data_IF_590142893644
#
_entry.id   IF_590142893644
#
_cell.length_a   1.000
_cell.length_b   1.000
_cell.length_c   1.000
_cell.angle_alpha   90.00
_cell.angle_beta   90.00
_cell.angle_gamma   90.00
#
_symmetry.space_group_name_H-M   'P 1'
#
loop_
_entity.id
_entity.type
_entity.pdbx_description
1 polymer ?
#
# COMPACT_ATOMS: atom_id res chain seq x y z
N UNK A 1 -7.76 -7.84 -2.56
CA UNK A 1 -6.58 -6.87 -2.37
C UNK A 1 -5.87 -7.97 -2.03
N UNK A 2 -4.49 -8.08 -1.99
CA UNK A 2 -3.59 -8.40 -0.80
C UNK A 2 -3.08 -10.51 -1.82
N UNK A 3 -3.86 -10.62 -2.31
CA UNK A 3 -3.69 -11.78 -3.46
C UNK A 3 -4.59 -12.07 -4.23
N UNK A 4 -4.08 -12.24 -5.26
CA UNK A 4 -4.82 -12.17 -6.48
C UNK A 4 -4.12 -12.78 -7.93
N UNK A 5 -4.42 -13.86 -8.24
CA UNK A 5 -3.91 -15.01 -9.96
C UNK A 5 -3.41 -13.99 -10.99
N UNK A 6 -4.36 -12.70 -10.80
CA UNK A 6 -4.71 -12.01 -12.19
C UNK A 6 -4.69 -10.92 -11.96
N UNK A 7 -3.66 -10.51 -10.96
CA UNK A 7 -3.17 -8.54 -10.67
C UNK A 7 -1.90 -8.18 -11.32
N UNK A 8 -2.14 -7.50 -11.62
CA UNK A 8 -0.90 -6.49 -12.27
C UNK A 8 0.07 -6.68 -11.66
N UNK A 9 -0.01 -6.56 -10.25
CA UNK A 9 1.44 -6.51 -9.44
C UNK A 9 1.63 -7.70 -8.78
N UNK A 10 3.17 -8.18 -9.19
CA UNK A 10 3.62 -9.46 -9.48
C UNK A 10 3.62 -9.86 -7.53
N UNK A 11 3.77 -9.32 -6.66
CA UNK A 11 3.78 -9.69 -5.07
C UNK A 11 2.19 -9.85 -4.99
N UNK A 12 1.09 -9.34 -5.66
CA UNK A 12 0.01 -10.18 -5.43
C UNK A 12 -0.44 -11.70 -6.38
N UNK A 13 0.38 -11.36 -7.20
CA UNK A 13 0.54 -13.14 -7.32
C UNK A 13 0.67 -13.96 -6.77
N UNK A 14 1.82 -13.62 -6.47
CA UNK A 14 3.26 -13.89 -5.67
C UNK A 14 2.23 -14.97 -4.57
N UNK A 15 1.58 -13.93 -3.61
CA UNK A 15 0.62 -14.18 -2.30
C UNK A 15 -0.60 -15.06 -2.70
N UNK A 16 -0.95 -14.82 -4.14
CA UNK A 16 -1.89 -15.97 -4.62
C UNK A 16 -1.47 -17.32 -4.91
N UNK A 17 -0.24 -17.64 -5.28
CA UNK A 17 0.54 -18.63 -5.45
C UNK A 17 0.87 -19.19 -3.62
N UNK A 18 1.40 -18.66 -3.11
CA UNK A 18 1.56 -18.94 -1.61
C UNK A 18 0.16 -19.58 -1.20
N UNK A 19 -1.00 -19.04 -1.29
CA UNK A 19 -2.36 -19.22 -0.29
C UNK A 19 -2.68 -20.77 -0.83
N UNK A 20 -2.13 -20.64 -2.08
CA UNK A 20 -2.75 -21.96 -3.12
C UNK A 20 -1.71 -23.30 -2.93
N UNK A 21 -0.40 -22.46 -2.13
CA UNK A 21 0.29 -23.93 -1.46
C UNK A 21 0.42 -24.32 -0.32
N UNK A 22 -0.16 -23.32 0.49
CA UNK A 22 -0.79 -23.65 1.78
C UNK A 22 -2.19 -24.37 1.73
N UNK A 23 -3.22 -24.01 1.21
CA UNK A 23 -4.16 -24.50 1.10
C UNK A 23 -3.94 -26.08 0.71
N UNK A 24 -2.51 -26.39 -0.23
CA UNK A 24 -2.89 -27.83 -0.80
C UNK A 24 -1.67 -28.66 0.59
N UNK A 25 -0.79 -28.35 1.40
CA UNK A 25 -0.22 -28.70 2.03
C UNK A 25 -0.71 -28.92 3.34
N UNK A 26 -2.08 -29.30 3.29
CA UNK A 26 -2.64 -29.95 4.80
C UNK A 26 -2.31 -29.48 6.21
N UNK A 27 -1.95 -28.39 6.56
CA UNK A 27 -1.47 -27.35 7.11
C UNK A 27 -2.41 -26.36 8.10
N UNK A 28 -3.13 -26.24 8.45
CA UNK A 28 -4.33 -25.00 9.16
C UNK A 28 -3.37 -23.75 8.55
N UNK A 29 -3.95 -22.98 8.38
CA UNK A 29 -3.60 -21.60 7.70
C UNK A 29 -3.97 -20.20 8.38
N UNK A 30 -3.61 -19.39 8.56
CA UNK A 30 -4.29 -18.28 7.90
C UNK A 30 -3.64 -16.90 7.43
N UNK A 31 -4.47 -16.76 6.15
CA UNK A 31 -3.25 -15.52 5.24
C UNK A 31 -3.77 -14.52 5.77
N UNK A 32 -3.19 -13.57 6.21
CA UNK A 32 -2.99 -12.29 6.55
C UNK A 32 -3.36 -11.14 5.47
N UNK A 33 -4.47 -11.16 4.39
CA UNK A 33 -4.14 -10.09 3.75
C UNK A 33 -3.72 -8.78 3.76
N UNK A 34 -2.71 -8.29 4.22
CA UNK A 34 -2.44 -6.56 4.49
C UNK A 34 -2.84 -5.80 3.26
N UNK A 35 -3.40 -4.63 3.76
CA UNK A 35 -3.41 -3.61 2.67
C UNK A 35 -1.97 -2.66 2.12
N UNK A 36 -1.49 -2.01 1.49
CA UNK A 36 -0.61 -1.18 1.32
C UNK A 36 0.06 -0.18 1.78
N UNK A 37 1.47 0.05 2.25
CA UNK A 37 1.59 0.77 3.42
C UNK A 37 1.92 2.16 3.05
N UNK A 38 1.20 2.62 4.35
CA UNK A 38 1.22 4.04 4.14
C UNK A 38 2.66 5.31 4.42
N UNK A 39 3.76 4.46 4.63
CA UNK A 39 5.22 4.65 4.83
C UNK A 39 5.18 4.80 2.79
N UNK A 40 4.93 3.38 2.17
CA UNK A 40 5.88 2.99 0.79
C UNK A 40 4.93 4.74 0.05
N UNK A 41 3.64 5.00 0.22
CA UNK A 41 3.05 6.43 -0.09
C UNK A 41 3.89 7.39 0.22
N UNK A 42 4.65 7.71 1.97
CA UNK A 42 5.30 8.64 1.69
C UNK A 42 7.11 8.40 1.02
N UNK A 43 7.31 7.22 0.95
CA UNK A 43 8.02 6.72 0.00
C UNK A 43 8.32 7.71 -1.46
N UNK A 44 7.28 7.50 -1.80
CA UNK A 44 6.84 8.04 -3.08
C UNK A 44 6.34 9.04 -3.17
N UNK A 45 6.22 9.72 -2.50
CA UNK A 45 5.98 11.41 -1.93
C UNK A 45 7.58 12.11 -2.60
N UNK A 46 8.32 11.31 -1.86
CA UNK A 46 9.65 11.78 -1.71
C UNK A 46 9.54 13.26 -1.08
N UNK A 47 10.73 14.01 -1.70
CA UNK A 47 11.14 15.35 -1.59
C UNK A 47 9.51 16.24 -1.44
N UNK A 48 8.57 16.11 -1.85
CA UNK A 48 7.88 16.61 -2.48
C UNK A 48 7.15 17.55 -1.67
N UNK A 49 7.56 17.39 -0.33
CA UNK A 49 7.00 18.24 1.03
C UNK A 49 8.05 19.69 0.85
N UNK A 50 9.17 19.57 0.72
CA UNK A 50 10.37 20.39 0.21
C UNK A 50 10.21 20.92 -0.46
N UNK A 51 9.73 20.20 -1.89
CA UNK A 51 10.50 21.10 -3.28
C UNK A 51 8.90 21.18 -3.79
N UNK A 52 7.73 21.06 -3.57
CA UNK A 52 6.38 21.65 -3.54
C UNK A 52 6.15 21.03 -4.90
N UNK A 53 6.90 19.59 -5.57
CA UNK A 53 6.47 19.34 -6.90
C UNK A 53 7.48 17.59 -6.82
N UNK A 54 5.76 17.07 -7.22
CA UNK A 54 6.33 15.41 -7.75
C UNK A 54 5.78 15.06 -9.19
N UNK A 55 7.02 13.99 -9.59
CA UNK A 55 5.59 13.26 -10.65
C UNK A 55 6.02 11.40 -10.66
N UNK A 56 4.70 11.23 -10.56
CA UNK A 56 4.27 9.93 -11.07
C UNK A 56 3.76 9.05 -12.23
N UNK A 57 3.74 7.59 -12.14
CA UNK A 57 2.59 7.49 -12.86
C UNK A 57 1.23 7.54 -12.72
N UNK A 58 0.61 7.73 -13.44
CA UNK A 58 -1.10 7.87 -13.08
C UNK A 58 -0.94 6.12 -12.50
N UNK A 59 -2.32 6.84 -11.82
CA UNK A 59 -2.35 5.69 -10.63
C UNK A 59 -3.81 5.96 -10.16
N UNK A 60 -4.11 5.16 -9.04
CA UNK A 60 -5.70 5.24 -8.98
C UNK A 60 -6.18 4.86 -7.05
N UNK A 61 -7.05 4.87 -6.53
CA UNK A 61 -7.32 5.08 -5.10
C UNK A 61 -6.71 4.38 -4.39
N UNK A 62 -5.82 4.02 -3.23
CA UNK A 62 -5.05 2.82 -2.12
C UNK A 62 -5.61 3.53 -0.80
N UNK A 63 -6.05 2.06 -0.67
CA UNK A 63 -6.31 1.97 0.87
C UNK A 63 -5.03 1.77 2.27
N UNK A 64 -4.17 3.01 2.05
CA UNK A 64 -2.87 3.03 3.21
C UNK A 64 -3.30 2.45 4.36
N UNK A 65 -2.18 1.64 4.38
CA UNK A 65 -2.27 0.73 6.42
C UNK A 65 -1.41 1.43 6.72
N UNK A 66 -1.19 1.27 8.17
CA UNK A 66 -0.30 1.83 9.20
C UNK A 66 0.92 0.11 9.34
N UNK A 67 2.26 0.40 9.22
CA UNK A 67 2.80 -1.13 9.83
C UNK A 67 2.15 -1.36 11.24
N UNK A 68 2.15 -0.38 11.84
CA UNK A 68 1.99 -0.67 13.72
C UNK A 68 0.30 -1.47 13.63
N UNK A 69 -0.58 -0.59 12.89
CA UNK A 69 -1.76 -1.59 12.61
C UNK A 69 -1.67 -3.00 12.70
N UNK A 70 -1.05 -3.31 11.30
CA UNK A 70 -1.03 -4.94 10.54
C UNK A 70 -0.66 -5.27 11.77
N UNK A 71 0.98 -5.19 12.29
CA UNK A 71 1.10 -5.83 13.22
C UNK A 71 0.77 -6.17 14.82
N UNK A 72 -0.58 -5.16 14.78
CA UNK A 72 -1.29 -5.16 15.90
C UNK A 72 -2.39 -6.00 15.70
N UNK A 73 -2.50 -5.98 14.63
CA UNK A 73 -3.76 -7.07 13.97
C UNK A 73 -3.12 -8.52 13.85
N UNK A 74 -2.29 -8.74 13.60
CA UNK A 74 -1.40 -10.22 13.59
C UNK A 74 -1.09 -10.92 15.00
N UNK A 75 -0.80 -9.75 15.83
CA UNK A 75 -1.07 -10.61 17.04
C UNK A 75 -2.44 -10.84 17.66
N UNK A 76 -3.31 -9.83 17.41
CA UNK A 76 -4.98 -10.42 17.67
C UNK A 76 -4.91 -11.62 17.18
N UNK A 77 -4.76 -11.94 16.25
CA UNK A 77 -4.98 -13.03 15.26
C UNK A 77 -4.44 -14.33 16.40
N UNK A 78 -3.51 -14.19 16.03
CA UNK A 78 -2.10 -15.08 17.01
C UNK A 78 -2.77 -15.40 18.21
N UNK A 79 -3.09 -14.63 19.02
CA UNK A 79 -3.57 -14.63 20.79
C UNK A 79 -5.45 -15.17 20.35
N UNK A 80 -6.11 -15.06 19.53
CA UNK A 80 -7.10 -15.81 19.43
C UNK A 80 -7.43 -16.67 18.21
N UNK A 81 -6.71 -17.75 18.36
CA UNK A 81 -6.48 -19.07 17.62
C UNK A 81 -7.87 -19.19 17.01
N UNK A 82 -8.32 -19.41 15.52
CA UNK A 82 -9.41 -20.03 15.17
C UNK A 82 -10.48 -19.20 14.61
N UNK A 83 -9.84 -17.93 14.65
CA UNK A 83 -10.85 -16.78 14.54
C UNK A 83 -10.95 -17.29 12.81
N UNK A 84 -9.80 -17.26 12.14
CA UNK A 84 -10.45 -17.06 11.04
C UNK A 84 -9.44 -18.73 10.54
N UNK A 85 -10.01 -19.37 9.27
CA UNK A 85 -9.34 -20.21 8.68
C UNK A 85 -9.38 -19.48 7.23
N UNK A 86 -8.34 -20.04 6.58
CA UNK A 86 -7.55 -19.36 5.51
C UNK A 86 -7.55 -17.77 5.51
N UNK A 87 -7.87 -17.44 4.10
CA UNK A 87 -7.33 -16.02 3.90
C UNK A 87 -8.31 -15.10 4.78
N UNK A 88 -8.07 -13.64 5.31
CA UNK A 88 -8.84 -12.86 5.75
C UNK A 88 -9.73 -12.10 5.35
N UNK A 89 -10.88 -10.99 5.48
CA UNK A 89 -11.11 -10.13 4.65
C UNK A 89 -9.88 -9.56 4.63
N UNK A 90 -9.70 -8.35 3.35
CA UNK A 90 -8.84 -7.29 3.51
C UNK A 90 -8.69 -6.15 4.66
N UNK A 91 -7.39 -6.22 5.31
CA UNK A 91 -6.60 -5.47 6.53
C UNK A 91 -6.15 -3.95 5.71
N UNK A 92 -7.26 -3.15 5.65
CA UNK A 92 -6.96 -1.92 4.88
C UNK A 92 -7.40 -0.90 5.83
N UNK A 93 -7.15 0.88 5.60
CA UNK A 93 -7.20 1.94 6.08
C UNK A 93 -8.15 1.90 5.70
N UNK A 94 -8.88 3.01 6.61
CA UNK A 94 -10.02 3.16 6.31
C UNK A 94 -11.11 4.15 5.46
N UNK A 95 -10.14 4.80 4.72
CA UNK A 95 -10.38 5.62 3.17
C UNK A 95 -9.39 4.87 1.99
N UNK A 96 -9.83 5.05 1.03
CA UNK A 96 -8.90 4.78 -0.50
C UNK A 96 -8.77 6.26 -0.40
N UNK A 97 -7.18 6.63 -1.10
CA UNK A 97 -6.70 7.55 -1.56
C UNK A 97 -6.02 7.48 -2.69
N UNK A 98 -5.90 8.77 -3.82
CA UNK A 98 -5.01 8.46 -4.87
C UNK A 98 -3.71 9.67 -4.72
N UNK A 99 -2.87 9.64 -5.55
CA UNK A 99 -1.53 10.14 -4.93
C UNK A 99 -1.89 11.89 -5.09
N UNK A 100 -2.70 12.23 -6.13
CA UNK A 100 -3.45 13.93 -5.65
C UNK A 100 -3.74 14.29 -4.56
N UNK A 101 -4.81 13.00 -4.19
CA UNK A 101 -5.13 13.56 -2.53
C UNK A 101 -3.89 13.49 -1.23
N UNK A 102 -3.07 12.65 -1.95
CA UNK A 102 -2.07 12.25 -0.44
C UNK A 102 -1.13 13.70 -0.69
N UNK A 103 -1.34 14.32 -2.25
CA UNK A 103 -0.60 15.76 -2.25
C UNK A 103 -1.09 17.03 -1.51
N UNK A 104 -2.35 16.87 -1.24
CA UNK A 104 -3.30 17.78 -0.49
C UNK A 104 -3.24 17.36 0.95
N UNK A 105 -3.24 16.24 0.90
CA UNK A 105 -2.92 16.33 2.80
C UNK A 105 -1.51 16.68 3.12
N UNK A 106 -0.73 16.54 2.11
CA UNK A 106 0.91 16.54 2.88
C UNK A 106 1.01 18.30 2.82
N UNK A 107 0.05 18.78 1.54
CA UNK A 107 0.01 20.05 1.74
C UNK A 107 -0.51 21.03 2.71
N UNK A 108 -1.43 20.12 3.29
CA UNK A 108 -2.10 20.98 4.86
C UNK A 108 -1.13 20.54 5.94
N UNK A 109 -0.13 19.53 5.74
CA UNK A 109 0.43 19.24 7.13
C UNK A 109 1.51 20.14 6.49
N UNK A 110 1.92 20.42 6.04
CA UNK A 110 3.50 21.38 5.54
C UNK A 110 2.73 22.82 5.29
N UNK A 111 1.93 23.57 5.31
CA UNK A 111 1.75 24.92 5.06
C UNK A 111 2.14 24.81 3.85
N UNK A 112 2.71 24.11 2.70
CA UNK A 112 2.72 24.47 0.92
C UNK A 112 2.36 23.70 -0.01
N UNK A 113 2.05 24.66 -0.97
CA UNK A 113 1.55 23.66 -2.01
C UNK A 113 2.49 22.68 -2.64
N UNK A 114 1.91 21.49 -3.01
CA UNK A 114 2.36 19.91 -3.50
C UNK A 114 1.59 19.91 -4.70
N UNK A 115 1.91 19.86 -5.31
CA UNK A 115 1.40 19.44 -6.59
C UNK A 115 2.58 18.24 -7.41
N UNK A 116 1.19 17.44 -8.08
CA UNK A 116 1.43 16.01 -8.54
C UNK A 116 1.63 16.39 -10.20
N UNK A 117 2.69 15.93 -10.89
CA UNK A 117 2.11 16.02 -12.64
C UNK A 117 2.84 14.31 -13.14
N UNK A 118 1.43 14.02 -13.89
CA UNK A 118 1.59 12.61 -14.60
C UNK A 118 2.41 12.09 -15.13
N UNK A 119 3.45 11.14 -15.15
CA UNK A 119 4.51 11.02 -15.83
C UNK A 119 4.26 9.65 -16.65
N UNK A 120 4.22 9.35 -17.93
CA UNK A 120 4.33 8.17 -18.40
C UNK A 120 4.70 7.10 -18.20
N UNK A 121 4.62 5.64 -17.77
CA UNK A 121 4.98 5.07 -17.70
C UNK A 121 6.59 4.44 -18.15
N UNK A 122 6.70 3.98 -19.14
CA UNK A 122 8.01 4.09 -20.15
C UNK A 122 9.09 4.88 -19.31
N UNK A 123 8.61 6.53 -19.63
CA UNK A 123 9.86 7.64 -18.39
C UNK A 123 9.65 7.46 -17.05
N UNK A 124 8.62 6.67 -16.39
CA UNK A 124 9.51 6.83 -14.71
C UNK A 124 10.37 5.37 -14.85
N UNK A 125 10.03 4.09 -16.00
CA UNK A 125 10.92 3.13 -15.88
C UNK A 125 12.01 3.52 -16.28
N UNK A 126 12.47 4.37 -17.25
CA UNK A 126 13.43 4.90 -18.01
C UNK A 126 14.64 5.48 -16.57
N UNK A 127 13.56 6.65 -15.90
CA UNK A 127 14.30 7.20 -14.69
C UNK A 127 14.89 6.27 -13.35
N UNK A 128 14.38 5.25 -13.27
CA UNK A 128 14.56 4.28 -12.25
C UNK A 128 15.37 3.52 -12.87
N UNK A 129 15.87 3.00 -13.70
CA UNK A 129 16.59 1.91 -14.51
C UNK A 129 18.18 3.25 -14.43
N UNK A 130 17.94 4.47 -15.25
CA UNK A 130 18.62 5.45 -14.76
C UNK A 130 19.55 5.80 -13.51
N UNK A 131 18.89 5.54 -12.44
CA UNK A 131 19.60 5.63 -11.22
C UNK A 131 19.92 4.43 -10.72
N UNK A 132 20.01 3.69 -11.16
CA UNK A 132 21.05 2.25 -11.06
C UNK A 132 19.62 1.27 -10.32
N UNK A 133 18.22 1.14 -10.47
CA UNK A 133 17.65 0.31 -9.53
C UNK A 133 17.35 -0.78 -11.24
N UNK A 134 17.38 -1.98 -10.53
CA UNK A 134 17.56 -2.90 -11.59
C UNK A 134 16.04 -3.37 -12.22
N UNK A 135 16.44 -3.16 -13.84
CA UNK A 135 15.29 -3.30 -14.43
C UNK A 135 13.57 -4.45 -14.27
N UNK A 136 14.42 -5.39 -12.96
CA UNK A 136 12.77 -6.21 -12.87
C UNK A 136 12.55 -5.35 -11.40
N UNK A 137 13.04 -4.52 -10.81
CA UNK A 137 12.45 -3.69 -9.57
C UNK A 137 11.74 -2.80 -10.17
N UNK A 138 12.35 -2.08 -11.19
CA UNK A 138 11.69 -0.71 -11.83
C UNK A 138 10.35 -1.58 -12.77
N UNK A 139 10.22 -2.57 -12.89
CA UNK A 139 8.87 -3.04 -13.75
C UNK A 139 7.99 -3.63 -12.46
N UNK A 140 8.60 -3.72 -11.53
CA UNK A 140 7.46 -4.08 -10.13
C UNK A 140 7.31 -2.93 -9.08
N UNK A 141 8.02 -1.77 -9.12
CA UNK A 141 7.53 -0.79 -8.75
C UNK A 141 6.27 -0.28 -10.17
N UNK A 142 6.53 0.24 -11.04
CA UNK A 142 5.47 0.33 -12.23
C UNK A 142 3.80 -0.74 -11.51
N UNK A 143 4.17 -2.04 -11.85
CA UNK A 143 3.32 -2.67 -11.47
C UNK A 143 2.10 -2.30 -10.44
N UNK A 144 2.85 -1.04 -9.48
CA UNK A 144 1.93 -0.61 -8.02
C UNK A 144 0.80 0.09 -8.81
N UNK A 145 1.62 1.00 -9.72
CA UNK A 145 0.26 2.09 -10.07
C UNK A 145 -0.33 1.80 -11.29
N UNK A 146 0.01 0.31 -11.67
CA UNK A 146 -0.77 -0.37 -12.87
C UNK A 146 -2.00 -1.25 -11.98
N UNK A 147 -1.31 -1.73 -10.92
CA UNK A 147 -2.59 -2.20 -10.23
C UNK A 147 -3.80 -1.51 -9.62
N UNK A 148 -2.98 -0.51 -9.03
CA UNK A 148 -3.74 1.30 -8.02
C UNK A 148 -4.91 1.51 -9.46
N UNK A 149 -4.59 1.70 -10.73
CA UNK A 149 -5.58 2.28 -11.84
C UNK A 149 -6.64 1.34 -12.03
N UNK A 150 -6.51 -0.51 -11.75
CA UNK A 150 -7.38 -1.18 -12.04
C UNK A 150 -8.09 -1.33 -10.38
N UNK A 151 -7.86 -0.83 -9.77
CA UNK A 151 -8.78 -0.60 -8.48
C UNK A 151 -8.18 -1.73 -7.30
N UNK A 152 -7.09 -2.37 -7.87
CA UNK A 152 -6.81 -3.60 -6.83
C UNK A 152 -6.36 -2.98 -5.81
N UNK A 153 -6.52 -1.85 -5.20
CA UNK A 153 -5.60 -1.40 -4.01
C UNK A 153 -6.97 -0.27 -3.19
N UNK A 154 -8.29 -0.72 -3.64
CA UNK A 154 -9.29 0.36 -3.47
C UNK A 154 -10.04 0.06 -2.36
N UNK A 155 -10.06 -1.17 -2.20
CA UNK A 155 -11.53 -1.77 -1.13
C UNK A 155 -11.03 -1.38 0.31
N UNK A 156 -12.17 -0.48 0.79
CA UNK A 156 -11.57 -0.60 2.17
C UNK A 156 -12.27 -1.69 2.86
N UNK A 157 -12.18 -2.43 3.80
CA UNK A 157 -13.02 -3.11 5.01
C UNK A 157 -12.96 -2.95 5.98
N UNK A 158 -13.67 -3.12 7.26
CA UNK A 158 -14.29 -3.04 8.27
C UNK A 158 -12.81 -3.94 9.42
N UNK A 159 -12.36 -5.06 8.60
CA UNK A 159 -11.74 -6.06 9.64
C UNK A 159 -10.30 -5.81 10.03
N UNK A 160 -9.50 -4.52 9.78
CA UNK A 160 -8.72 -4.17 10.72
C UNK A 160 -9.05 -3.22 11.45
N UNK A 161 -9.94 -2.42 11.93
CA UNK A 161 -10.55 -1.84 12.99
C UNK A 161 -11.07 -2.60 13.74
N UNK A 162 -11.59 -3.88 13.43
CA UNK A 162 -12.16 -4.25 14.48
C UNK A 162 -11.40 -5.48 15.20
N UNK A 163 -10.00 -5.87 14.56
CA UNK A 163 -8.80 -6.54 15.05
C UNK A 163 -8.37 -5.58 16.16
N UNK A 164 -8.33 -3.91 15.75
CA UNK A 164 -7.60 -3.84 16.53
C UNK A 164 -8.26 -2.63 17.77
N UNK A 165 -10.12 -3.22 17.64
CA UNK A 165 -10.56 -2.48 18.88
C UNK A 165 -10.65 -0.74 18.48
N UNK A 166 -9.78 -0.18 17.27
CA UNK A 166 -10.20 1.25 17.48
C UNK A 166 -9.98 1.76 15.51
N UNK A 167 -10.47 2.76 15.29
CA UNK A 167 -9.80 2.92 14.25
C UNK A 167 -8.45 2.63 13.57
N UNK A 168 -8.14 2.16 12.67
CA UNK A 168 -6.64 2.20 11.86
C UNK A 168 -6.14 3.63 11.58
N UNK A 169 -4.93 3.76 11.66
CA UNK A 169 -3.97 5.18 11.76
C UNK A 169 -4.50 5.49 10.24
N UNK A 170 -4.87 6.87 10.11
CA UNK A 170 -5.23 7.77 9.41
C UNK A 170 -3.42 7.80 8.36
N UNK A 171 -3.92 7.67 7.31
CA UNK A 171 -2.51 8.02 6.23
C UNK A 171 -1.68 9.09 6.57
N UNK A 172 -2.32 10.29 6.83
CA UNK A 172 -2.02 11.79 7.29
C UNK A 172 -0.93 11.88 8.08
N UNK A 173 -1.62 10.70 9.57
CA UNK A 173 -0.66 10.66 10.68
C UNK A 173 0.65 9.95 10.18
N UNK A 174 0.92 8.97 9.59
CA UNK A 174 2.13 8.32 9.07
C UNK A 174 3.02 9.14 8.09
N UNK A 175 2.08 10.01 7.14
CA UNK A 175 2.97 11.26 6.86
C UNK A 175 3.41 12.28 7.85
N UNK A 176 2.54 12.88 8.32
CA UNK A 176 3.32 13.66 9.53
C UNK A 176 4.42 13.21 10.07
N UNK A 177 4.49 12.37 10.29
CA UNK A 177 5.45 11.53 11.22
C UNK A 177 7.04 11.20 10.33
N UNK A 178 6.48 10.77 8.93
CA UNK A 178 7.82 10.76 8.25
C UNK A 178 8.59 12.10 7.73
N UNK A 179 7.28 13.33 7.87
CA UNK A 179 7.95 14.59 7.15
C UNK A 179 8.78 15.44 8.47
N UNK A 180 8.29 14.69 9.35
CA UNK A 180 8.95 15.70 10.75
C UNK A 180 10.48 14.92 11.08
N UNK A 181 10.87 13.78 10.23
CA UNK A 181 11.90 13.10 9.99
C UNK A 181 13.29 13.59 9.28
N UNK A 182 12.68 14.12 8.15
CA UNK A 182 13.44 14.71 6.73
C UNK A 182 13.65 16.10 6.92
#
# INVERSE_FOLDING_TARGET
>A
MGASATSRFQACRDHAATEEALRTCGVPFTSLRNGFYATSAAHFLGDAARSGRFALPADGPVAWTAHADLAEAAAAVLADEGRFEGPTPPLTGAQALTFDELAAVAGKLTGRTVTRTTLPDDRFREQLVGQGVPAGTADQLLGIFAAARAGEFATVDPTLATLLGRAPTAVGTVLREQLSRA
#
